data_IF_301353231336
#
_entry.id   IF_301353231336
#
_cell.length_a   1.000
_cell.length_b   1.000
_cell.length_c   1.000
_cell.angle_alpha   90.00
_cell.angle_beta   90.00
_cell.angle_gamma   90.00
#
_symmetry.space_group_name_H-M   'P 1'
#
loop_
_entity.id
_entity.type
_entity.pdbx_description
1 polymer ?
#
# COMPACT_ATOMS: atom_id res chain seq x y z
N UNK A 1 47.71 25.04 18.96
CA UNK A 1 49.05 24.62 19.23
C UNK A 1 49.78 25.42 20.01
N UNK A 2 50.34 24.66 21.48
CA UNK A 2 51.29 25.27 21.99
C UNK A 2 52.93 24.96 21.67
N UNK A 3 53.68 25.82 21.42
CA UNK A 3 55.00 25.02 21.48
C UNK A 3 55.69 25.20 22.82
N UNK A 4 56.61 23.98 23.17
CA UNK A 4 57.04 23.71 24.52
C UNK A 4 58.71 23.34 23.96
N UNK A 5 59.49 24.52 24.60
CA UNK A 5 60.59 24.45 24.77
C UNK A 5 61.33 23.49 25.98
N UNK A 6 61.93 21.82 25.58
CA UNK A 6 61.66 21.21 26.80
C UNK A 6 63.45 21.32 26.25
N UNK A 7 64.44 21.89 27.95
CA UNK A 7 66.18 21.06 28.31
C UNK A 7 65.81 19.80 29.00
N UNK A 8 66.54 18.56 28.25
CA UNK A 8 66.71 17.48 28.92
C UNK A 8 68.51 17.22 28.76
N UNK A 9 68.72 16.44 29.66
CA UNK A 9 70.14 16.11 29.79
C UNK A 9 70.78 14.48 29.11
N UNK A 10 72.00 14.40 28.51
CA UNK A 10 72.36 13.43 27.51
C UNK A 10 72.62 12.46 28.70
N UNK A 11 72.68 11.16 29.18
CA UNK A 11 73.03 10.51 29.73
C UNK A 11 73.71 9.34 29.11
N UNK A 12 74.47 8.36 29.76
CA UNK A 12 75.22 7.60 28.59
C UNK A 12 74.56 5.90 29.09
N UNK A 13 75.33 5.25 28.40
CA UNK A 13 75.18 4.01 29.15
C UNK A 13 74.64 3.28 30.11
N UNK A 14 75.43 4.11 30.89
CA UNK A 14 75.53 3.47 32.58
C UNK A 14 74.57 4.87 33.51
N UNK A 15 73.83 5.12 32.50
CA UNK A 15 72.60 6.09 33.12
C UNK A 15 73.11 7.33 33.94
N UNK A 16 74.74 7.77 33.98
CA UNK A 16 75.02 8.75 34.14
C UNK A 16 75.16 10.35 33.29
N UNK A 17 74.73 11.17 34.17
CA UNK A 17 74.58 12.58 33.15
C UNK A 17 76.29 12.90 32.08
N UNK A 18 76.08 12.78 31.15
CA UNK A 18 77.43 13.22 30.62
C UNK A 18 77.94 14.66 30.92
N UNK A 19 79.09 15.01 30.81
CA UNK A 19 78.96 16.48 30.92
C UNK A 19 80.64 16.75 30.19
N UNK A 20 79.92 18.24 29.69
CA UNK A 20 81.10 19.27 28.82
C UNK A 20 82.10 19.25 29.34
N UNK A 21 83.62 19.52 28.92
CA UNK A 21 84.73 19.75 29.18
C UNK A 21 85.29 20.51 30.74
N UNK A 22 83.83 21.45 30.64
CA UNK A 22 84.17 22.48 31.72
C UNK A 22 83.51 21.63 33.53
N UNK A 23 83.13 20.64 32.82
CA UNK A 23 82.31 20.44 34.21
C UNK A 23 80.57 20.44 34.47
N UNK A 24 79.91 21.49 33.28
CA UNK A 24 78.65 21.21 33.30
C UNK A 24 78.19 20.35 32.68
N UNK A 25 76.35 20.31 32.55
CA UNK A 25 75.87 19.12 31.83
C UNK A 25 75.70 19.55 30.89
N UNK A 26 75.78 18.48 29.73
CA UNK A 26 75.41 18.74 28.58
C UNK A 26 73.67 18.43 28.12
N UNK A 27 73.37 20.06 28.13
CA UNK A 27 71.80 20.33 28.12
C UNK A 27 71.33 20.54 27.03
N UNK A 28 70.62 19.55 26.06
CA UNK A 28 69.96 19.90 24.51
C UNK A 28 68.64 20.45 24.82
N UNK A 29 68.22 21.37 23.96
CA UNK A 29 66.91 21.97 23.69
C UNK A 29 66.15 21.26 22.53
N UNK A 30 65.04 20.49 22.83
CA UNK A 30 63.83 20.09 21.82
C UNK A 30 62.69 21.02 21.93
N UNK A 31 62.29 21.25 20.59
CA UNK A 31 60.82 22.32 20.59
C UNK A 31 59.83 21.17 20.30
N UNK A 32 58.88 20.89 21.14
CA UNK A 32 57.87 19.79 21.70
C UNK A 32 56.34 20.47 20.76
N UNK A 33 55.69 20.00 19.98
CA UNK A 33 54.68 20.49 19.65
C UNK A 33 53.41 19.97 20.62
N UNK A 34 52.45 20.48 21.18
CA UNK A 34 51.64 19.90 22.26
C UNK A 34 50.14 19.90 21.58
N UNK A 35 50.08 18.88 20.80
CA UNK A 35 48.52 18.93 20.46
C UNK A 35 47.16 19.11 21.63
N UNK A 36 46.33 19.99 21.19
CA UNK A 36 45.30 19.94 22.45
C UNK A 36 44.14 18.83 22.36
N UNK A 37 44.46 17.98 22.94
CA UNK A 37 43.60 16.21 22.84
C UNK A 37 42.16 17.37 22.81
N UNK A 38 41.87 18.54 23.95
CA UNK A 38 40.54 18.63 23.79
C UNK A 38 39.80 19.18 22.87
N UNK A 39 40.73 19.77 21.82
CA UNK A 39 40.04 20.89 20.84
C UNK A 39 39.32 19.73 19.66
N UNK A 40 40.68 18.58 19.94
CA UNK A 40 40.24 17.72 19.02
C UNK A 40 38.81 16.35 19.29
N UNK A 41 38.98 16.20 20.50
CA UNK A 41 38.05 15.60 21.49
C UNK A 41 37.03 15.78 20.90
N UNK A 42 36.64 17.76 21.25
CA UNK A 42 35.00 18.56 21.09
C UNK A 42 35.03 18.10 19.37
N UNK A 43 36.12 18.30 18.74
CA UNK A 43 35.89 18.34 17.21
C UNK A 43 35.73 17.21 16.92
N UNK A 44 35.78 16.02 17.21
CA UNK A 44 34.97 14.42 16.86
C UNK A 44 33.86 14.30 17.23
N UNK A 45 33.90 14.95 18.70
CA UNK A 45 32.18 14.86 19.70
C UNK A 45 31.31 15.59 18.85
N UNK A 46 31.48 16.66 18.00
CA UNK A 46 30.81 17.58 16.94
C UNK A 46 30.22 16.91 15.30
N UNK A 47 31.47 16.18 15.26
CA UNK A 47 31.61 15.94 14.08
C UNK A 47 30.62 14.03 14.40
N UNK A 48 30.48 13.59 15.39
CA UNK A 48 29.49 12.66 15.35
C UNK A 48 28.37 12.91 15.65
N UNK A 49 28.04 13.75 16.24
CA UNK A 49 27.03 14.41 16.65
C UNK A 49 26.17 14.56 15.17
N UNK A 50 26.83 15.24 14.29
CA UNK A 50 26.18 16.10 13.18
C UNK A 50 26.52 14.56 12.48
N UNK A 51 27.29 13.91 12.08
CA UNK A 51 27.05 12.61 11.65
C UNK A 51 25.32 11.90 11.30
N UNK A 52 25.64 11.58 13.13
CA UNK A 52 24.10 10.79 13.85
C UNK A 52 22.92 12.00 13.65
N UNK A 53 22.99 12.73 13.51
CA UNK A 53 21.41 14.32 13.17
C UNK A 53 21.30 13.55 11.58
N UNK A 54 22.38 13.75 10.88
CA UNK A 54 21.99 13.53 9.03
C UNK A 54 21.92 12.22 9.11
N UNK A 55 22.11 11.32 9.63
CA UNK A 55 21.79 9.50 9.49
C UNK A 55 20.31 9.40 9.73
N UNK A 56 19.46 10.27 11.02
CA UNK A 56 18.43 10.27 11.39
C UNK A 56 17.27 10.81 10.64
N UNK A 57 17.72 12.13 10.24
CA UNK A 57 16.97 12.53 8.72
C UNK A 57 17.03 12.04 7.33
N UNK A 58 18.02 11.15 6.94
CA UNK A 58 18.07 10.29 6.17
C UNK A 58 17.41 8.91 5.97
N UNK A 59 17.12 8.32 7.63
CA UNK A 59 16.55 7.09 7.70
C UNK A 59 14.99 7.82 7.83
N UNK A 60 14.51 8.94 7.95
CA UNK A 60 13.52 9.19 8.36
C UNK A 60 12.93 10.13 7.07
N UNK A 61 13.54 10.09 6.13
CA UNK A 61 13.41 10.40 5.09
C UNK A 61 12.98 9.19 3.97
N UNK A 62 13.77 8.37 4.07
CA UNK A 62 13.59 7.06 3.71
C UNK A 62 12.77 6.41 3.99
N UNK A 63 12.06 6.10 4.97
CA UNK A 63 10.99 5.76 5.87
C UNK A 63 9.67 6.19 5.30
N UNK A 64 9.59 7.74 4.90
CA UNK A 64 8.32 8.13 4.22
C UNK A 64 8.38 8.10 2.95
N UNK A 65 9.71 8.09 2.05
CA UNK A 65 9.58 7.40 0.60
C UNK A 65 9.14 6.38 0.68
N UNK A 66 9.31 5.63 1.10
CA UNK A 66 8.80 3.94 0.88
C UNK A 66 7.39 4.21 1.61
N UNK A 67 6.95 4.47 2.20
CA UNK A 67 5.29 4.88 2.21
C UNK A 67 4.91 5.46 1.45
N UNK A 68 5.30 6.55 0.50
CA UNK A 68 4.74 7.04 -0.75
C UNK A 68 4.68 6.28 -1.99
N UNK A 69 5.83 5.60 -2.03
CA UNK A 69 5.99 4.35 -3.11
C UNK A 69 4.86 3.58 -2.60
N UNK A 70 4.97 2.80 -1.82
CA UNK A 70 3.68 2.14 -1.23
C UNK A 70 2.22 2.17 -1.70
N UNK A 71 1.84 3.53 -1.40
CA UNK A 71 0.71 4.33 -1.67
C UNK A 71 0.38 4.64 -3.23
N UNK A 72 1.16 4.75 -3.92
CA UNK A 72 1.29 4.75 -5.21
C UNK A 72 1.03 3.29 -5.54
N UNK A 73 1.75 2.79 -5.81
CA UNK A 73 1.45 1.33 -5.79
C UNK A 73 -0.10 0.58 -5.96
N UNK A 74 -0.50 1.00 -4.90
CA UNK A 74 -1.68 0.78 -4.51
C UNK A 74 -2.69 1.62 -5.35
N UNK A 75 -2.71 2.98 -5.34
CA UNK A 75 -3.35 3.56 -6.24
C UNK A 75 -3.38 3.35 -8.21
N UNK A 76 -1.63 2.83 -8.39
CA UNK A 76 -1.59 2.34 -9.87
C UNK A 76 -2.90 0.99 -9.85
N UNK A 77 -2.75 -0.02 -9.06
CA UNK A 77 -3.78 -1.11 -8.85
C UNK A 77 -4.95 -0.91 -9.11
N UNK A 78 -5.28 -0.10 -8.56
CA UNK A 78 -6.87 0.43 -8.60
C UNK A 78 -7.25 0.73 -9.35
N UNK A 79 -6.27 1.85 -10.05
CA UNK A 79 -6.70 2.55 -11.44
C UNK A 79 -6.60 1.17 -12.72
N UNK A 80 -5.60 0.46 -12.68
CA UNK A 80 -5.78 -0.53 -13.46
C UNK A 80 -6.95 -1.37 -13.33
N UNK A 81 -7.52 -2.12 -12.05
CA UNK A 81 -8.88 -2.64 -11.73
C UNK A 81 -9.81 -1.56 -12.01
N UNK A 82 -10.36 -0.24 -12.52
CA UNK A 82 -11.11 0.39 -13.00
C UNK A 82 -10.74 0.51 -14.19
N UNK A 83 -10.13 0.26 -14.34
CA UNK A 83 -9.83 0.29 -16.30
C UNK A 83 -10.41 -0.61 -17.10
N UNK A 84 -9.50 -1.39 -16.40
CA UNK A 84 -10.32 -2.88 -16.98
C UNK A 84 -12.18 -3.18 -16.66
N UNK A 85 -12.36 -2.94 -15.59
CA UNK A 85 -14.09 -3.01 -15.17
C UNK A 85 -14.66 -1.68 -16.40
N UNK A 86 -13.95 -0.53 -16.55
CA UNK A 86 -14.69 0.17 -17.47
C UNK A 86 -14.38 -0.22 -19.40
N UNK A 87 -13.18 -1.22 -19.30
CA UNK A 87 -13.16 -1.71 -20.66
C UNK A 87 -14.92 -2.96 -20.93
N UNK A 88 -15.02 -3.52 -19.80
CA UNK A 88 -15.91 -4.77 -19.94
C UNK A 88 -17.02 -4.08 -19.50
N UNK A 89 -17.47 -2.67 -18.96
CA UNK A 89 -18.74 -2.12 -19.32
C UNK A 89 -19.39 -1.26 -20.20
N UNK A 90 -17.71 -0.75 -21.47
CA UNK A 90 -17.54 -0.41 -22.79
C UNK A 90 -17.86 -1.18 -23.58
N UNK A 91 -17.92 -2.30 -23.63
CA UNK A 91 -18.14 -3.72 -23.76
C UNK A 91 -19.65 -4.20 -24.47
N UNK A 92 -20.18 -3.79 -25.44
CA UNK A 92 -21.42 -3.91 -25.78
C UNK A 92 -21.93 -5.47 -25.87
N UNK A 93 -20.72 -6.67 -26.34
CA UNK A 93 -20.60 -7.89 -26.78
C UNK A 93 -21.02 -8.34 -25.18
N UNK A 94 -20.26 -7.63 -24.23
CA UNK A 94 -20.75 -8.43 -22.72
C UNK A 94 -21.46 -7.75 -21.69
N UNK A 95 -22.02 -6.71 -22.32
CA UNK A 95 -23.74 -6.92 -21.54
C UNK A 95 -24.61 -7.13 -22.16
N UNK A 96 -24.77 -7.60 -23.49
CA UNK A 96 -25.80 -8.67 -24.38
C UNK A 96 -25.76 -9.80 -24.21
N UNK A 97 -24.37 -10.48 -23.45
CA UNK A 97 -23.98 -11.77 -23.35
C UNK A 97 -24.85 -11.65 -21.61
N UNK A 98 -24.82 -10.72 -20.50
CA UNK A 98 -25.26 -10.63 -19.11
C UNK A 98 -26.83 -10.74 -19.92
N UNK A 99 -27.42 -9.36 -20.50
CA UNK A 99 -28.67 -9.41 -20.57
C UNK A 99 -29.45 -10.52 -20.79
N UNK A 100 -28.56 -11.18 -22.47
CA UNK A 100 -29.50 -12.66 -22.34
C UNK A 100 -29.60 -13.93 -21.16
N UNK A 101 -28.30 -13.69 -20.25
CA UNK A 101 -28.35 -14.62 -19.35
C UNK A 101 -29.63 -14.36 -18.36
N UNK A 102 -30.05 -12.87 -18.43
CA UNK A 102 -31.11 -12.85 -17.30
C UNK A 102 -32.48 -12.51 -17.83
N UNK A 103 -32.31 -12.97 -19.54
CA UNK A 103 -33.20 -12.76 -20.03
C UNK A 103 -34.36 -14.15 -20.04
N UNK A 104 -35.01 -14.22 -18.80
CA UNK A 104 -36.35 -14.94 -18.68
C UNK A 104 -37.56 -15.27 -19.13
N UNK A 105 -37.82 -14.54 -20.51
CA UNK A 105 -38.87 -14.24 -21.13
C UNK A 105 -39.38 -15.17 -21.69
N UNK A 106 -38.48 -16.07 -22.22
CA UNK A 106 -38.74 -17.39 -23.00
C UNK A 106 -39.07 -18.70 -22.11
N UNK A 107 -38.91 -18.58 -20.86
CA UNK A 107 -38.87 -19.37 -19.88
C UNK A 107 -40.58 -18.88 -19.79
N UNK A 108 -40.74 -17.55 -19.31
CA UNK A 108 -42.33 -17.08 -19.09
C UNK A 108 -43.02 -17.43 -20.26
N UNK A 109 -43.02 -17.39 -21.24
CA UNK A 109 -43.89 -17.83 -22.44
C UNK A 109 -44.07 -19.15 -22.06
N UNK A 110 -43.32 -20.19 -22.04
CA UNK A 110 -43.37 -21.78 -21.65
C UNK A 110 -44.13 -21.73 -21.00
N UNK A 111 -43.97 -21.14 -19.64
CA UNK A 111 -45.11 -21.19 -18.42
C UNK A 111 -46.43 -20.85 -18.77
N UNK A 112 -46.44 -19.79 -19.23
CA UNK A 112 -47.78 -19.41 -19.55
C UNK A 112 -48.38 -20.00 -20.57
N UNK A 113 -48.19 -21.08 -21.89
CA UNK A 113 -48.20 -21.97 -22.56
C UNK A 113 -48.67 -23.18 -21.81
N UNK A 114 -48.04 -23.42 -21.16
CA UNK A 114 -48.80 -24.72 -20.44
C UNK A 114 -49.33 -24.51 -18.96
N UNK A 115 -49.36 -23.28 -18.48
CA UNK A 115 -51.06 -22.73 -17.52
C UNK A 115 -51.68 -22.78 -18.09
N UNK A 116 -51.82 -22.79 -19.71
CA UNK A 116 -53.15 -22.22 -20.46
C UNK A 116 -53.72 -23.38 -20.51
N UNK A 117 -52.84 -24.63 -21.28
CA UNK A 117 -53.04 -26.16 -21.51
C UNK A 117 -53.32 -26.63 -20.22
N UNK A 118 -52.88 -26.13 -19.41
CA UNK A 118 -53.55 -27.23 -17.99
C UNK A 118 -54.78 -26.99 -17.79
N UNK A 119 -55.18 -25.24 -17.66
CA UNK A 119 -56.11 -24.60 -17.76
C UNK A 119 -57.72 -24.68 -18.62
N UNK A 120 -57.19 -25.26 -20.20
CA UNK A 120 -58.06 -25.79 -20.78
C UNK A 120 -58.57 -27.36 -20.40
N UNK A 121 -57.81 -27.94 -20.34
CA UNK A 121 -58.02 -29.61 -19.49
C UNK A 121 -59.14 -29.32 -18.72
N UNK A 122 -58.66 -28.78 -17.64
CA UNK A 122 -59.73 -28.29 -16.17
C UNK A 122 -61.06 -27.93 -17.01
N UNK A 123 -61.34 -26.98 -17.94
CA UNK A 123 -62.41 -26.79 -18.27
C UNK A 123 -63.24 -27.87 -19.02
N UNK A 124 -62.51 -28.55 -19.59
CA UNK A 124 -62.94 -29.89 -20.75
C UNK A 124 -63.22 -30.84 -19.51
N UNK A 125 -62.90 -31.17 -18.60
CA UNK A 125 -63.13 -32.14 -17.32
C UNK A 125 -64.24 -31.58 -16.23
N UNK A 126 -64.50 -30.15 -16.15
CA UNK A 126 -65.50 -29.57 -15.43
C UNK A 126 -66.73 -29.73 -16.72
N UNK A 127 -66.24 -29.93 -18.21
CA UNK A 127 -67.82 -29.57 -18.55
C UNK A 127 -68.80 -30.99 -18.80
N UNK A 128 -67.58 -31.96 -18.98
CA UNK A 128 -67.67 -33.58 -18.52
C UNK A 128 -68.77 -34.18 -17.66
N UNK A 129 -68.24 -33.58 -16.59
CA UNK A 129 -68.34 -34.30 -14.79
C UNK A 129 -69.90 -33.15 -15.01
N UNK A 130 -70.10 -31.82 -15.40
CA UNK A 130 -71.32 -30.96 -15.02
C UNK A 130 -72.38 -31.21 -16.26
N UNK A 131 -72.52 -32.35 -17.21
CA UNK A 131 -73.58 -32.90 -17.87
C UNK A 131 -73.65 -31.51 -18.81
N UNK A 132 -72.69 -31.02 -19.08
CA UNK A 132 -72.30 -29.82 -20.12
C UNK A 132 -72.64 -28.15 -20.21
N UNK A 133 -72.75 -27.74 -19.44
CA UNK A 133 -72.74 -26.05 -18.89
C UNK A 133 -71.52 -26.27 -17.73
N UNK A 134 -70.92 -24.92 -18.36
CA UNK A 134 -69.39 -24.60 -18.07
C UNK A 134 -70.47 -23.66 -16.77
N UNK A 135 -70.29 -23.88 -15.82
CA UNK A 135 -70.53 -22.42 -14.93
C UNK A 135 -69.76 -21.89 -14.90
N UNK A 136 -69.42 -20.18 -15.92
CA UNK A 136 -68.81 -19.38 -16.47
C UNK A 136 -69.57 -18.19 -14.79
N UNK A 137 -69.01 -18.26 -13.71
CA UNK A 137 -68.96 -17.08 -12.67
C UNK A 137 -67.88 -16.45 -13.44
N UNK A 138 -68.17 -15.05 -13.90
CA UNK A 138 -68.10 -13.96 -14.08
C UNK A 138 -66.78 -13.57 -13.07
N UNK A 139 -65.57 -14.42 -12.93
CA UNK A 139 -64.53 -13.14 -12.30
C UNK A 139 -64.30 -12.44 -12.86
N UNK A 140 -63.93 -11.26 -12.92
CA UNK A 140 -63.96 -10.06 -13.42
C UNK A 140 -62.37 -10.00 -13.65
N UNK A 141 -62.03 -10.12 -14.57
CA UNK A 141 -60.25 -9.19 -15.15
C UNK A 141 -59.72 -8.77 -13.99
N UNK A 142 -59.13 -9.06 -12.74
CA UNK A 142 -58.30 -8.54 -11.93
C UNK A 142 -57.10 -8.84 -12.35
N UNK A 143 -56.67 -9.06 -13.96
CA UNK A 143 -55.27 -8.96 -13.90
C UNK A 143 -54.58 -8.04 -13.03
N UNK A 144 -53.63 -8.60 -12.38
CA UNK A 144 -52.96 -7.67 -11.34
C UNK A 144 -52.11 -6.60 -12.29
N UNK A 145 -52.39 -5.14 -12.49
CA UNK A 145 -51.86 -4.30 -12.70
C UNK A 145 -50.50 -3.96 -12.60
N UNK A 146 -49.68 -4.90 -13.35
CA UNK A 146 -47.92 -5.42 -12.72
C UNK A 146 -47.59 -3.87 -13.45
N UNK A 147 -48.08 -2.90 -13.90
CA UNK A 147 -46.94 -1.59 -14.35
C UNK A 147 -46.83 -0.83 -13.25
N UNK A 148 -46.64 -1.66 -12.11
CA UNK A 148 -46.11 -0.40 -10.63
C UNK A 148 -44.95 -1.16 -9.88
N UNK A 149 -44.48 -1.99 -10.59
CA UNK A 149 -43.23 -2.77 -8.98
C UNK A 149 -42.28 -2.82 -10.04
N UNK A 150 -41.79 -2.02 -10.50
CA UNK A 150 -40.33 -1.42 -11.28
C UNK A 150 -40.07 0.46 -10.59
N UNK A 151 -40.78 0.73 -10.06
CA UNK A 151 -40.55 2.40 -9.28
C UNK A 151 -40.15 1.97 -7.78
N UNK A 152 -38.76 1.29 -7.62
CA UNK A 152 -38.24 2.25 -5.91
C UNK A 152 -36.67 1.45 -6.01
#
# INVERSE_FOLDING_TARGET
MALKNVKYVIINENNEPIKNEDGSLDIKTAEIILENNAEVEEFNASNLENNNQQFNELQTKNSELTSQIEQQTIQLKQIEVIDFINSLTENEEFKNVLLKSYDISDDIEIIKSQLQSVYDELIKVQTVNTGGVPKVENKENNILDTDNVFNK
#
